data_IF_176767514921
#
_entry.id   IF_176767514921
#
_cell.length_a   1.000
_cell.length_b   1.000
_cell.length_c   1.000
_cell.angle_alpha   90.00
_cell.angle_beta   90.00
_cell.angle_gamma   90.00
#
_symmetry.space_group_name_H-M   'P 1'
#
loop_
_entity.id
_entity.type
_entity.pdbx_description
1 polymer ?
#
# COMPACT_ATOMS: atom_id res chain seq x y z
N UNK A 1 44.67 -39.00 -33.65
CA UNK A 1 43.71 -39.85 -32.82
C UNK A 1 43.21 -39.22 -31.41
N UNK A 2 41.73 -38.63 -31.62
CA UNK A 2 40.78 -38.89 -31.79
C UNK A 2 39.64 -37.95 -31.69
N UNK A 3 38.97 -37.26 -32.40
CA UNK A 3 37.88 -36.40 -32.49
C UNK A 3 36.76 -36.83 -31.26
N UNK A 4 36.15 -36.08 -30.46
CA UNK A 4 34.89 -36.24 -29.78
C UNK A 4 34.04 -35.14 -29.62
N UNK A 5 33.27 -34.75 -30.27
CA UNK A 5 32.13 -34.40 -30.98
C UNK A 5 30.65 -34.67 -30.02
N UNK A 6 30.73 -34.03 -29.43
CA UNK A 6 29.22 -34.17 -28.46
C UNK A 6 28.35 -32.49 -28.56
N UNK A 7 27.22 -32.66 -29.55
CA UNK A 7 26.10 -31.76 -29.48
C UNK A 7 25.10 -32.10 -28.23
N UNK A 8 24.92 -31.26 -27.72
CA UNK A 8 23.36 -31.50 -26.86
C UNK A 8 22.15 -30.52 -27.02
N UNK A 9 21.78 -30.98 -27.86
CA UNK A 9 20.01 -30.24 -27.53
C UNK A 9 19.76 -28.60 -27.37
N UNK A 10 19.03 -28.18 -28.00
CA UNK A 10 18.54 -27.03 -27.77
C UNK A 10 17.37 -26.88 -27.26
N UNK A 11 16.56 -26.98 -25.77
CA UNK A 11 15.54 -26.61 -24.99
C UNK A 11 14.94 -25.77 -25.77
N UNK A 12 13.65 -26.02 -26.60
CA UNK A 12 13.07 -25.12 -26.76
C UNK A 12 11.85 -25.02 -25.68
N UNK A 13 12.32 -23.54 -24.57
CA UNK A 13 11.14 -23.00 -24.32
C UNK A 13 10.31 -22.40 -24.31
N UNK A 14 9.01 -23.08 -24.95
CA UNK A 14 7.79 -22.65 -25.29
C UNK A 14 6.68 -22.31 -24.28
N UNK A 15 7.08 -20.87 -23.94
CA UNK A 15 6.48 -20.36 -22.83
C UNK A 15 5.39 -20.06 -23.34
N UNK A 16 3.98 -20.92 -23.00
CA UNK A 16 2.55 -20.32 -22.99
C UNK A 16 2.55 -19.08 -21.63
N UNK A 17 2.31 -17.82 -22.19
CA UNK A 17 1.84 -16.63 -21.39
C UNK A 17 0.45 -16.85 -21.69
N UNK A 18 0.19 -16.82 -20.74
CA UNK A 18 -1.40 -17.02 -20.54
C UNK A 18 -1.89 -15.74 -20.86
N UNK A 19 -2.49 -14.97 -21.91
CA UNK A 19 -3.12 -13.75 -21.84
C UNK A 19 -4.14 -13.17 -20.59
N UNK A 20 -3.11 -12.79 -19.63
CA UNK A 20 -3.93 -12.39 -18.43
C UNK A 20 -4.79 -11.16 -18.78
N UNK A 21 -5.67 -11.61 -18.78
CA UNK A 21 -6.69 -10.54 -18.93
C UNK A 21 -6.93 -9.40 -17.51
N UNK A 22 -6.30 -8.29 -17.86
CA UNK A 22 -6.27 -7.10 -17.20
C UNK A 22 -7.83 -6.68 -16.74
N UNK A 23 -8.30 -7.84 -15.81
CA UNK A 23 -9.68 -7.28 -15.15
C UNK A 23 -9.78 -6.08 -14.70
N UNK A 24 -9.70 -4.57 -14.84
CA UNK A 24 -9.54 -3.56 -14.34
C UNK A 24 -10.56 -3.67 -13.00
N UNK A 25 -9.57 -4.09 -12.18
CA UNK A 25 -10.36 -3.64 -10.94
C UNK A 25 -11.08 -2.39 -10.39
N UNK A 26 -12.56 -2.41 -10.05
CA UNK A 26 -12.84 -0.90 -10.59
C UNK A 26 -13.01 -0.73 -8.94
N UNK A 27 -11.76 0.14 -8.54
CA UNK A 27 -11.84 0.46 -6.79
C UNK A 27 -13.18 0.72 -7.24
N UNK A 28 -13.79 -0.05 -5.71
CA UNK A 28 -15.02 -0.26 -4.69
C UNK A 28 -15.18 1.38 -4.58
N UNK A 29 -15.90 1.77 -4.24
CA UNK A 29 -16.67 3.59 -3.91
C UNK A 29 -16.61 2.67 -2.50
N UNK A 30 -16.05 3.33 -1.43
CA UNK A 30 -16.21 2.85 0.06
C UNK A 30 -17.78 3.19 0.33
N UNK A 31 -18.29 1.92 0.47
CA UNK A 31 -19.58 1.55 1.20
C UNK A 31 -19.67 1.87 2.78
N UNK A 32 -20.31 2.25 3.07
CA UNK A 32 -20.82 2.02 4.29
C UNK A 32 -20.05 2.87 5.41
N UNK A 33 -19.16 4.01 5.16
CA UNK A 33 -18.70 4.93 6.20
C UNK A 33 -17.32 4.60 7.57
N UNK A 34 -16.77 3.37 7.19
CA UNK A 34 -15.81 2.86 7.89
C UNK A 34 -15.07 2.85 6.32
N UNK A 35 -13.54 3.38 6.79
CA UNK A 35 -12.80 2.89 5.55
C UNK A 35 -12.33 1.85 5.65
N UNK A 36 -11.85 1.18 4.17
CA UNK A 36 -11.73 -0.53 4.07
C UNK A 36 -10.37 -0.66 4.40
N UNK A 37 -9.79 -1.28 5.71
CA UNK A 37 -8.72 -2.14 6.39
C UNK A 37 -8.05 -2.11 5.50
N UNK A 38 -8.06 -2.42 4.04
CA UNK A 38 -7.12 -3.23 3.17
C UNK A 38 -6.14 -1.78 2.78
N UNK A 39 -6.96 -0.65 2.86
CA UNK A 39 -6.02 0.70 2.61
C UNK A 39 -5.11 0.65 3.64
N UNK A 40 -4.92 0.76 4.94
CA UNK A 40 -4.29 0.87 6.25
C UNK A 40 -3.41 -0.28 6.10
N UNK A 41 -3.95 -1.59 5.94
CA UNK A 41 -3.07 -2.05 5.11
C UNK A 41 -1.74 -2.27 4.16
N UNK A 42 -2.81 -1.85 3.13
CA UNK A 42 -1.91 -1.27 1.80
C UNK A 42 -0.75 -0.68 2.17
N UNK A 43 -1.09 0.78 3.48
CA UNK A 43 0.18 1.88 3.56
C UNK A 43 1.28 1.22 4.21
N UNK A 44 0.75 0.55 5.47
CA UNK A 44 1.70 -0.21 6.33
C UNK A 44 2.75 -1.26 5.82
N UNK A 45 2.09 -1.81 4.51
CA UNK A 45 2.98 -3.36 4.38
C UNK A 45 3.97 -2.28 3.11
N UNK A 46 3.88 -1.16 2.73
CA UNK A 46 4.49 -0.22 1.63
C UNK A 46 5.98 0.21 2.61
N UNK A 47 5.06 1.09 3.66
CA UNK A 47 6.13 1.34 4.65
C UNK A 47 6.82 0.06 5.05
N UNK A 48 6.57 -0.70 5.46
CA UNK A 48 7.88 -2.07 6.10
C UNK A 48 8.44 -2.34 5.33
N UNK A 49 8.00 -2.53 4.02
CA UNK A 49 9.19 -2.99 2.84
C UNK A 49 9.92 -1.67 2.16
N UNK A 50 9.70 -0.71 2.25
CA UNK A 50 10.65 0.17 1.73
C UNK A 50 11.76 0.85 3.13
N UNK A 51 11.40 0.86 4.01
CA UNK A 51 11.59 1.67 5.36
C UNK A 51 11.84 0.29 6.51
N UNK A 52 13.76 0.16 6.48
CA UNK A 52 13.26 -1.22 7.56
C UNK A 52 13.61 -0.38 8.83
N UNK A 53 13.83 0.33 9.10
CA UNK A 53 13.75 1.27 10.26
C UNK A 53 12.53 1.12 10.67
N UNK A 54 11.16 1.23 9.81
CA UNK A 54 9.63 1.30 10.57
C UNK A 54 9.34 -0.35 10.44
N UNK A 55 10.32 -1.31 9.94
CA UNK A 55 9.42 -2.89 9.96
C UNK A 55 9.49 -3.15 10.98
N UNK A 56 10.49 -3.37 12.04
CA UNK A 56 9.96 -4.01 13.23
C UNK A 56 8.47 -3.24 14.08
N UNK A 57 8.52 -2.30 13.61
CA UNK A 57 7.47 -1.39 14.32
C UNK A 57 5.82 -2.06 13.60
N UNK A 58 6.44 -2.40 12.57
CA UNK A 58 4.80 -2.51 12.07
C UNK A 58 4.82 -4.58 12.03
N UNK A 59 3.52 -4.31 12.62
CA UNK A 59 3.27 -6.20 12.84
C UNK A 59 2.35 -6.68 11.81
N UNK A 60 2.45 -7.78 11.44
CA UNK A 60 1.68 -8.60 10.11
C UNK A 60 0.10 -8.79 10.62
N UNK A 61 -0.54 -8.20 12.09
CA UNK A 61 -1.48 -8.28 12.30
C UNK A 61 -1.85 -7.17 13.42
N UNK A 62 -2.59 -5.94 12.67
CA UNK A 62 -2.88 -4.63 13.33
C UNK A 62 -4.07 -4.68 13.30
N UNK A 63 -4.55 -3.96 14.93
CA UNK A 63 -6.13 -3.56 15.29
C UNK A 63 -5.92 -2.07 15.07
N UNK A 64 -6.82 -1.64 14.11
CA UNK A 64 -6.71 -0.32 14.07
C UNK A 64 -7.92 -0.03 14.64
N UNK A 65 -8.20 1.08 15.51
CA UNK A 65 -9.02 2.30 16.42
C UNK A 65 -9.46 3.81 15.12
N UNK A 66 -10.81 3.39 14.74
CA UNK A 66 -10.84 4.93 14.46
C UNK A 66 -11.13 6.18 15.63
N UNK A 67 -10.45 6.79 15.92
CA UNK A 67 -10.46 7.62 16.67
C UNK A 67 -11.10 8.93 16.58
N UNK A 68 -11.26 9.18 15.01
CA UNK A 68 -11.46 10.21 14.78
C UNK A 68 -11.91 10.16 13.42
N UNK A 69 -13.26 10.73 13.43
CA UNK A 69 -14.06 10.88 11.91
C UNK A 69 -14.50 12.13 11.52
N UNK A 70 -13.82 12.89 10.07
CA UNK A 70 -14.80 14.80 10.14
C UNK A 70 -15.12 14.40 8.57
N UNK A 71 -16.70 15.03 8.36
CA UNK A 71 -17.05 14.72 7.02
C UNK A 71 -17.27 16.74 6.95
N UNK A 72 -16.42 17.02 5.92
CA UNK A 72 -16.59 18.59 5.76
C UNK A 72 -17.51 18.72 4.11
N UNK A 73 -18.29 19.78 3.92
CA UNK A 73 -18.36 19.31 2.30
C UNK A 73 -17.61 19.35 1.15
N UNK A 74 -17.43 18.83 0.87
CA UNK A 74 -16.12 18.54 -0.45
C UNK A 74 -15.26 17.60 -0.04
N UNK A 75 -14.80 16.84 1.44
CA UNK A 75 -13.81 16.90 2.09
C UNK A 75 -14.19 15.39 3.48
N UNK A 76 -13.74 14.06 3.22
CA UNK A 76 -13.57 13.37 4.80
C UNK A 76 -12.56 13.36 4.86
N UNK A 77 -11.95 13.11 5.83
CA UNK A 77 -11.03 12.85 6.70
C UNK A 77 -10.98 11.96 7.89
N UNK A 78 -10.35 10.90 8.17
CA UNK A 78 -10.01 9.56 9.21
C UNK A 78 -9.35 9.44 9.92
N UNK A 79 -9.23 9.40 11.33
CA UNK A 79 -7.64 9.07 11.75
C UNK A 79 -7.80 7.73 12.43
N UNK A 80 -6.72 6.83 12.33
CA UNK A 80 -6.64 5.81 13.10
C UNK A 80 -5.60 5.73 13.65
N UNK A 81 -5.77 4.60 14.90
CA UNK A 81 -4.88 4.55 15.71
C UNK A 81 -4.39 3.13 16.11
N UNK A 82 -3.22 2.44 16.41
CA UNK A 82 -2.61 1.04 16.41
C UNK A 82 -1.26 0.90 16.70
N UNK A 83 -0.71 0.99 17.54
CA UNK A 83 0.58 0.18 18.32
C UNK A 83 1.68 1.45 18.38
N UNK A 84 1.09 2.59 18.64
CA UNK A 84 2.03 3.80 18.24
C UNK A 84 1.88 4.39 17.07
N UNK A 85 1.57 4.24 16.22
CA UNK A 85 0.97 4.36 14.75
C UNK A 85 -0.60 5.67 15.07
N UNK A 86 -0.15 7.00 14.20
CA UNK A 86 -1.69 7.40 13.82
C UNK A 86 -1.47 7.70 12.46
N UNK A 87 -2.40 7.14 11.95
CA UNK A 87 -2.97 7.02 10.25
C UNK A 87 -4.17 7.99 10.25
N UNK A 88 -3.74 8.79 9.61
CA UNK A 88 -4.46 10.11 9.02
C UNK A 88 -4.94 10.26 7.90
N UNK A 89 -6.11 9.53 7.03
CA UNK A 89 -6.36 9.46 5.41
C UNK A 89 -7.87 10.80 5.11
N UNK A 90 -7.33 11.54 3.76
CA UNK A 90 -8.16 12.35 3.70
C UNK A 90 -8.25 11.87 2.43
N UNK A 91 -9.56 12.69 2.05
CA UNK A 91 -9.97 12.09 0.57
C UNK A 91 -11.03 13.65 -0.16
N UNK A 92 -11.11 14.08 -1.07
CA UNK A 92 -11.57 15.19 -1.62
C UNK A 92 -13.11 14.10 -1.94
N UNK A 93 -14.40 14.90 -2.04
CA UNK A 93 -15.68 14.24 -2.58
C UNK A 93 -15.20 14.61 -4.38
N UNK A 94 -14.56 14.23 -4.86
CA UNK A 94 -14.60 14.28 -6.46
C UNK A 94 -14.86 13.08 -7.12
N UNK A 95 -15.00 13.10 -8.33
CA UNK A 95 -15.25 12.09 -9.22
C UNK A 95 -14.16 11.01 -8.96
N UNK A 96 -12.90 11.07 -9.19
CA UNK A 96 -11.82 10.22 -9.27
C UNK A 96 -11.12 10.41 -7.52
N UNK A 97 -10.73 9.46 -6.82
CA UNK A 97 -10.52 8.96 -6.09
C UNK A 97 -9.34 8.90 -5.56
N UNK A 98 -8.84 9.82 -4.56
CA UNK A 98 -7.44 10.06 -4.09
C UNK A 98 -7.33 10.15 -2.90
N UNK A 99 -6.49 9.30 -2.02
CA UNK A 99 -6.19 9.67 -0.75
C UNK A 99 -5.24 9.78 -0.17
N UNK A 100 -5.23 11.12 0.59
CA UNK A 100 -4.01 11.90 1.23
C UNK A 100 -3.70 10.59 2.32
N UNK A 101 -2.72 10.39 2.65
CA UNK A 101 -2.66 9.62 3.92
C UNK A 101 -1.15 10.23 4.34
N UNK A 102 -1.58 10.22 5.66
CA UNK A 102 0.08 10.41 6.86
C UNK A 102 0.19 9.57 7.97
N UNK A 103 1.27 8.73 7.70
CA UNK A 103 1.40 7.89 8.83
C UNK A 103 2.40 8.37 9.85
N UNK A 104 2.36 9.05 11.29
CA UNK A 104 2.62 8.66 12.28
C UNK A 104 3.33 7.54 13.21
N UNK A 105 4.53 8.01 13.89
CA UNK A 105 4.79 7.02 14.93
C UNK A 105 5.56 8.16 15.74
N UNK A 106 5.35 7.28 17.21
CA UNK A 106 5.71 8.12 18.25
C UNK A 106 6.89 8.14 18.44
N UNK A 107 7.65 6.80 18.41
CA UNK A 107 8.98 6.80 19.14
C UNK A 107 9.59 5.09 18.43
N UNK A 108 10.75 4.74 17.84
CA UNK A 108 11.15 6.18 17.14
C UNK A 108 9.95 7.35 16.36
N UNK A 109 10.37 8.46 16.32
CA UNK A 109 9.70 9.39 15.82
C UNK A 109 9.54 9.42 14.06
N UNK A 110 8.58 8.99 13.38
CA UNK A 110 8.61 8.46 12.48
C UNK A 110 7.69 9.46 11.37
N UNK A 111 7.79 10.00 10.88
CA UNK A 111 6.37 10.22 9.93
C UNK A 111 6.80 9.82 8.33
N UNK A 112 5.77 9.09 7.56
CA UNK A 112 5.34 8.89 6.75
C UNK A 112 4.49 9.77 5.74
N UNK A 113 4.21 10.57 4.92
CA UNK A 113 3.48 10.92 3.44
C UNK A 113 3.27 10.25 2.57
N UNK A 114 1.98 9.91 1.33
CA UNK A 114 1.89 9.71 0.69
C UNK A 114 0.84 9.55 0.15
N UNK A 115 0.45 8.94 -1.01
CA UNK A 115 -1.15 9.34 -1.97
C UNK A 115 -1.37 7.57 -2.13
N UNK A 116 -2.99 7.53 -1.95
CA UNK A 116 -3.51 5.94 -2.36
C UNK A 116 -4.16 6.38 -3.77
N UNK A 117 -4.10 5.97 -4.91
CA UNK A 117 -4.73 6.15 -6.19
C UNK A 117 -4.80 4.72 -6.76
N UNK A 118 -5.86 4.38 -7.16
CA UNK A 118 -6.79 2.96 -7.94
C UNK A 118 -5.68 1.78 -7.18
N UNK A 119 -5.64 1.49 -6.25
CA UNK A 119 -4.42 0.73 -5.00
C UNK A 119 -3.18 0.91 -5.60
N UNK A 120 -2.68 1.93 -5.85
CA UNK A 120 -1.36 1.86 -6.07
C UNK A 120 -0.83 3.13 -4.66
N UNK A 121 0.00 2.95 -4.56
CA UNK A 121 0.77 3.58 -3.21
C UNK A 121 1.74 4.20 -3.77
N UNK A 122 1.76 5.53 -3.77
CA UNK A 122 2.48 6.83 -3.47
C UNK A 122 3.24 7.48 -2.93
N UNK A 123 4.24 7.54 -2.14
CA UNK A 123 5.54 8.37 -1.30
C UNK A 123 5.77 9.11 -1.69
N UNK A 124 5.29 10.43 -1.38
CA UNK A 124 5.45 11.70 -1.46
C UNK A 124 6.56 12.54 -0.18
N UNK A 125 6.83 11.71 0.62
CA UNK A 125 7.32 11.86 1.97
C UNK A 125 8.05 10.94 3.07
N UNK A 126 9.22 10.65 3.86
CA UNK A 126 9.65 9.90 4.66
C UNK A 126 10.80 10.82 5.32
N UNK A 127 10.51 10.63 6.68
CA UNK A 127 11.31 10.96 7.75
C UNK A 127 11.32 10.29 9.29
N UNK A 128 12.66 10.48 9.70
CA UNK A 128 12.67 9.35 11.16
C UNK A 128 13.66 10.88 11.85
N UNK A 129 13.70 11.06 13.21
CA UNK A 129 14.10 11.90 14.03
C UNK A 129 14.26 11.51 15.38
#
# INVERSE_FOLDING_TARGET
>A
MGKGTTRFVLVLCILWLPLSACAAVIPEKPTDGKMPNDLLNEVMRYIKQHHPDASSLIKDSMTWTEVEKVKKVGYTRYVYTSNGWKVTIGHPATAEVIYEVTAEHDTPAITWTGTIKDKQVTETGYSVR
#
